data_IF_040147846169
#
_entry.id   IF_040147846169
#
_cell.length_a   1.000
_cell.length_b   1.000
_cell.length_c   1.000
_cell.angle_alpha   90.00
_cell.angle_beta   90.00
_cell.angle_gamma   90.00
#
_symmetry.space_group_name_H-M   'P 1'
#
loop_
_entity.id
_entity.type
_entity.pdbx_description
1 polymer ?
#
# COMPACT_ATOMS: atom_id res chain seq x y z
N UNK A 1 -10.82 -19.04 -12.97
CA UNK A 1 -9.45 -18.35 -13.56
C UNK A 1 -8.66 -18.35 -12.36
N UNK A 2 -7.15 -18.59 -12.63
CA UNK A 2 -5.95 -18.80 -11.74
C UNK A 2 -5.38 -17.27 -12.08
N UNK A 3 -5.08 -16.38 -11.30
CA UNK A 3 -4.77 -15.25 -11.28
C UNK A 3 -3.35 -14.99 -9.92
N UNK A 4 -2.30 -14.91 -10.35
CA UNK A 4 -1.27 -14.20 -9.82
C UNK A 4 -1.23 -13.04 -9.25
N UNK A 5 -1.05 -12.35 -8.04
CA UNK A 5 -1.06 -10.91 -7.38
C UNK A 5 -0.03 -11.13 -6.88
N UNK A 6 1.10 -9.81 -7.00
CA UNK A 6 2.31 -9.45 -6.57
C UNK A 6 1.69 -7.88 -5.62
N UNK A 7 2.00 -8.42 -4.39
CA UNK A 7 2.34 -7.07 -3.71
C UNK A 7 3.62 -6.39 -3.39
N UNK A 8 3.84 -4.97 -3.91
CA UNK A 8 4.93 -4.93 -3.52
C UNK A 8 5.07 -3.77 -2.59
N UNK A 9 5.94 -3.42 -1.90
CA UNK A 9 5.83 -2.44 -0.74
C UNK A 9 7.19 -1.68 -1.30
N UNK A 10 7.37 -0.38 -1.19
CA UNK A 10 8.59 0.30 -1.00
C UNK A 10 9.27 0.64 0.33
N UNK A 11 10.44 0.99 -0.16
CA UNK A 11 11.25 0.95 1.00
C UNK A 11 11.04 2.42 1.86
N UNK A 12 10.90 2.48 3.23
CA UNK A 12 10.39 3.81 3.76
C UNK A 12 10.03 4.71 2.53
N UNK A 13 9.14 4.67 1.68
CA UNK A 13 8.36 5.58 0.50
C UNK A 13 8.28 6.74 0.41
N UNK A 14 7.85 7.45 1.38
CA UNK A 14 7.86 8.66 1.48
C UNK A 14 9.19 9.74 1.85
N UNK A 15 9.84 8.96 2.80
CA UNK A 15 11.78 9.18 3.16
C UNK A 15 12.36 9.08 2.34
N UNK A 16 12.31 8.41 1.32
CA UNK A 16 13.76 7.94 0.40
C UNK A 16 13.14 8.79 -0.94
N UNK A 17 12.64 9.53 -1.28
CA UNK A 17 11.75 9.94 -2.55
C UNK A 17 13.15 11.03 -2.49
N UNK A 18 14.29 10.79 -3.73
CA UNK A 18 15.53 11.93 -3.83
C UNK A 18 15.43 13.43 -4.52
N UNK A 19 14.89 14.12 -3.51
CA UNK A 19 14.87 15.75 -4.03
C UNK A 19 15.43 16.06 -5.71
N UNK A 20 16.45 16.00 -6.01
CA UNK A 20 16.99 16.18 -7.29
C UNK A 20 15.83 15.57 -8.25
N UNK A 21 15.82 14.25 -7.92
CA UNK A 21 15.27 13.61 -9.23
C UNK A 21 13.97 13.64 -9.05
N UNK A 22 13.04 14.09 -7.98
CA UNK A 22 11.81 15.11 -8.31
C UNK A 22 11.75 16.09 -9.12
N UNK A 23 12.99 16.66 -8.21
CA UNK A 23 12.57 18.22 -9.01
C UNK A 23 12.88 18.06 -10.84
N UNK A 24 13.72 16.89 -11.85
CA UNK A 24 13.97 16.38 -12.55
C UNK A 24 12.46 15.81 -13.05
N UNK A 25 11.81 15.26 -12.46
CA UNK A 25 10.81 14.63 -13.10
C UNK A 25 9.29 15.83 -13.56
N UNK A 26 9.36 16.53 -12.32
CA UNK A 26 8.51 17.61 -12.23
C UNK A 26 8.70 18.84 -13.69
N UNK A 27 10.15 18.60 -13.82
CA UNK A 27 10.53 19.82 -14.93
C UNK A 27 10.74 18.89 -16.15
N UNK A 28 10.38 17.64 -16.30
CA UNK A 28 10.47 16.57 -17.55
C UNK A 28 9.29 16.70 -17.90
N UNK A 29 7.69 16.66 -17.05
CA UNK A 29 6.58 16.85 -17.02
C UNK A 29 5.81 18.50 -17.22
N UNK A 30 6.47 19.35 -17.42
CA UNK A 30 6.22 20.55 -17.99
C UNK A 30 5.98 21.62 -16.67
N UNK A 31 6.45 21.12 -15.47
CA UNK A 31 6.18 22.24 -14.45
C UNK A 31 7.76 23.08 -14.22
N UNK A 32 7.89 24.27 -14.62
CA UNK A 32 8.27 25.01 -14.87
C UNK A 32 8.30 26.10 -13.97
N UNK A 33 9.67 27.15 -14.13
CA UNK A 33 9.14 28.62 -13.75
C UNK A 33 9.31 28.52 -11.96
N UNK A 34 8.71 29.24 -11.89
CA UNK A 34 8.37 30.22 -9.89
C UNK A 34 7.55 28.93 -9.11
N UNK A 35 6.68 28.24 -9.88
CA UNK A 35 5.90 26.91 -9.14
C UNK A 35 7.51 25.57 -8.98
N UNK A 36 8.27 25.24 -9.77
CA UNK A 36 9.07 24.68 -9.88
C UNK A 36 10.44 24.99 -8.94
N UNK A 37 10.67 26.49 -8.65
CA UNK A 37 11.80 26.90 -7.49
C UNK A 37 10.88 27.06 -6.47
N UNK A 38 9.44 27.12 -6.00
CA UNK A 38 8.74 27.47 -5.03
C UNK A 38 8.44 25.92 -4.06
N UNK A 39 8.32 24.25 -5.43
CA UNK A 39 8.54 23.16 -4.63
C UNK A 39 10.02 23.06 -4.58
N UNK A 40 11.05 23.23 -4.83
CA UNK A 40 12.52 23.16 -4.58
C UNK A 40 12.65 23.68 -3.33
N UNK A 41 12.27 25.12 -2.85
CA UNK A 41 12.27 25.53 -1.78
C UNK A 41 11.71 25.31 -0.26
N UNK A 42 10.33 24.69 -0.82
CA UNK A 42 9.65 23.70 -0.09
C UNK A 42 10.56 22.67 0.77
N UNK A 43 11.39 22.06 -0.52
CA UNK A 43 12.33 20.66 -0.12
C UNK A 43 13.49 20.56 0.48
N UNK A 44 13.75 22.35 0.68
CA UNK A 44 15.20 22.51 0.74
C UNK A 44 15.32 22.66 2.15
N UNK A 45 16.88 22.67 2.38
CA UNK A 45 16.53 23.56 3.97
C UNK A 45 15.86 23.42 4.88
N UNK A 46 15.98 21.67 4.83
CA UNK A 46 14.40 21.60 6.13
C UNK A 46 15.53 20.78 7.33
N UNK A 47 15.33 20.66 8.59
CA UNK A 47 16.29 19.74 9.67
C UNK A 47 14.95 19.33 10.49
N UNK A 48 15.40 17.83 11.04
CA UNK A 48 14.33 17.03 11.86
C UNK A 48 15.09 16.90 13.57
N UNK A 49 14.56 16.85 14.02
CA UNK A 49 14.97 16.33 15.63
C UNK A 49 13.17 15.53 16.27
N UNK A 50 13.93 14.31 16.80
CA UNK A 50 13.16 14.17 17.91
C UNK A 50 12.52 14.41 19.56
N UNK A 51 11.47 14.96 19.71
CA UNK A 51 11.05 15.54 20.89
C UNK A 51 10.67 14.24 21.97
N UNK A 52 11.31 13.59 22.85
CA UNK A 52 10.30 12.61 23.80
C UNK A 52 10.69 13.62 25.43
N UNK A 53 9.48 13.94 25.88
CA UNK A 53 9.06 14.01 27.37
C UNK A 53 9.65 15.46 27.56
N UNK A 54 9.71 16.26 26.05
CA UNK A 54 10.21 17.75 26.47
C UNK A 54 11.78 17.60 26.20
N UNK A 55 12.37 16.73 25.69
CA UNK A 55 13.72 16.69 25.70
C UNK A 55 13.75 16.44 23.96
N UNK A 56 14.73 17.27 23.33
CA UNK A 56 15.19 17.52 22.01
C UNK A 56 16.20 16.76 21.38
N UNK A 57 16.25 16.02 20.43
CA UNK A 57 17.56 15.50 20.10
C UNK A 57 18.60 16.35 19.43
N UNK A 58 19.15 16.39 18.69
CA UNK A 58 20.07 17.28 18.04
C UNK A 58 19.45 16.89 16.54
N UNK A 59 19.60 18.16 16.19
CA UNK A 59 18.91 18.51 14.43
C UNK A 59 20.07 17.58 13.47
N UNK A 60 19.13 17.19 12.91
CA UNK A 60 19.97 16.76 11.32
C UNK A 60 18.80 17.24 10.10
N UNK A 61 20.09 17.28 8.89
CA UNK A 61 18.95 18.06 7.68
C UNK A 61 18.68 16.70 7.48
N UNK A 62 17.25 17.09 6.34
CA UNK A 62 16.31 16.22 5.49
C UNK A 62 16.94 16.35 4.44
N UNK A 63 17.61 15.34 3.50
CA UNK A 63 18.32 15.18 2.39
C UNK A 63 17.27 14.23 1.04
N UNK A 64 16.36 13.84 1.66
CA UNK A 64 15.49 12.84 0.69
C UNK A 64 14.08 13.28 1.52
N UNK A 65 13.02 12.64 0.99
CA UNK A 65 11.72 12.37 1.26
C UNK A 65 10.91 13.58 1.23
N UNK A 66 9.70 13.39 1.25
CA UNK A 66 8.38 14.35 0.96
C UNK A 66 7.66 14.28 2.45
N UNK A 67 7.62 16.20 2.55
CA UNK A 67 7.06 16.14 3.94
C UNK A 67 5.51 15.36 3.97
N UNK A 68 5.75 14.21 5.24
CA UNK A 68 4.77 13.62 5.71
C UNK A 68 3.54 14.41 6.86
N UNK A 69 2.13 14.48 6.50
CA UNK A 69 1.44 15.37 7.22
C UNK A 69 1.48 16.70 6.40
N UNK A 70 2.18 16.71 5.42
CA UNK A 70 1.76 18.16 4.16
C UNK A 70 0.99 18.14 3.32
N UNK A 71 0.23 19.26 2.32
CA UNK A 71 -0.92 18.94 1.79
C UNK A 71 -0.10 18.61 0.22
N UNK A 72 1.34 19.24 0.20
CA UNK A 72 1.98 18.50 -1.26
C UNK A 72 2.56 17.33 -1.15
N UNK A 73 3.24 16.26 0.05
CA UNK A 73 3.74 15.30 0.16
C UNK A 73 3.29 14.40 -0.40
N UNK A 74 2.38 14.31 -0.22
CA UNK A 74 1.35 12.65 -0.92
C UNK A 74 0.72 12.96 -2.35
N UNK A 75 1.06 14.51 -2.90
CA UNK A 75 0.62 14.63 -4.33
C UNK A 75 1.64 14.91 -5.24
N UNK A 76 3.26 14.56 -4.20
CA UNK A 76 4.69 14.97 -5.03
C UNK A 76 5.30 13.56 -5.05
N UNK A 77 4.77 12.59 -3.99
CA UNK A 77 5.19 11.17 -4.11
C UNK A 77 4.09 10.66 -5.11
N UNK A 78 3.00 10.94 -5.38
CA UNK A 78 1.96 10.59 -6.67
C UNK A 78 2.94 10.52 -7.90
N UNK A 79 2.94 11.85 -7.81
CA UNK A 79 3.69 12.11 -9.19
C UNK A 79 4.92 11.35 -9.56
N UNK A 80 5.83 11.44 -8.37
CA UNK A 80 7.22 10.69 -8.67
C UNK A 80 6.81 9.16 -9.64
N UNK A 81 5.63 8.11 -8.88
CA UNK A 81 5.80 7.36 -9.23
C UNK A 81 4.76 6.79 -10.25
N UNK A 82 3.93 7.73 -10.72
CA UNK A 82 2.90 7.91 -11.67
C UNK A 82 3.35 7.17 -13.04
N UNK A 83 4.78 7.12 -13.39
CA UNK A 83 4.80 6.29 -14.30
C UNK A 83 5.14 4.88 -14.50
N UNK A 84 5.51 4.18 -13.31
CA UNK A 84 5.43 3.07 -12.83
C UNK A 84 4.43 2.13 -14.10
N UNK A 85 2.72 2.60 -13.98
CA UNK A 85 2.01 1.57 -14.82
C UNK A 85 2.41 1.18 -16.21
N UNK A 86 2.76 2.51 -16.50
CA UNK A 86 3.32 3.01 -18.04
C UNK A 86 4.79 1.39 -18.66
N UNK A 87 5.21 1.31 -17.80
CA UNK A 87 6.28 0.17 -18.28
C UNK A 87 6.12 -1.12 -17.71
N UNK A 88 4.82 -1.84 -17.10
CA UNK A 88 4.26 -2.70 -16.89
C UNK A 88 3.99 -3.71 -18.08
N UNK A 89 3.52 -4.89 -18.47
CA UNK A 89 3.06 -5.80 -19.57
C UNK A 89 2.23 -6.73 -18.87
N UNK A 90 1.74 -6.43 -17.74
CA UNK A 90 1.10 -7.05 -16.94
C UNK A 90 0.33 -5.78 -16.25
N UNK A 91 -1.38 -5.87 -15.72
CA UNK A 91 -1.70 -5.08 -15.00
C UNK A 91 -1.04 -4.44 -13.92
N UNK A 92 -0.81 -3.40 -13.84
CA UNK A 92 -0.19 -2.55 -12.48
C UNK A 92 -1.24 -1.54 -11.78
N UNK A 93 -1.59 -1.66 -10.87
CA UNK A 93 -2.46 -0.30 -9.88
C UNK A 93 -1.41 -0.13 -9.16
N UNK A 94 -1.69 1.42 -8.63
CA UNK A 94 -1.20 1.86 -7.74
C UNK A 94 -1.79 2.88 -7.10
N UNK A 95 -1.62 2.39 -5.60
CA UNK A 95 -2.34 3.41 -4.51
C UNK A 95 -2.19 3.89 -3.62
N UNK A 96 -1.15 5.32 -3.67
CA UNK A 96 -0.24 5.58 -2.54
C UNK A 96 0.88 5.12 -3.18
N UNK A 97 1.79 4.45 -1.59
CA UNK A 97 2.71 3.84 -1.45
C UNK A 97 2.76 2.00 -2.02
N UNK A 98 0.95 1.35 -2.00
CA UNK A 98 0.99 0.24 -1.78
C UNK A 98 1.12 0.09 -3.82
N UNK A 99 1.96 -0.87 -3.98
CA UNK A 99 1.58 -1.53 -5.62
C UNK A 99 1.70 -2.34 -5.90
N UNK A 100 0.21 -2.77 -7.01
CA UNK A 100 0.21 -4.39 -7.26
C UNK A 100 0.26 -4.46 -8.60
N UNK A 101 0.87 -5.67 -8.77
CA UNK A 101 0.74 -6.15 -10.59
C UNK A 101 0.37 -7.31 -10.04
N UNK A 102 -0.62 -7.64 -11.29
CA UNK A 102 -1.55 -8.99 -11.30
C UNK A 102 -1.67 -9.39 -12.57
N UNK A 103 -2.09 -10.46 -12.89
CA UNK A 103 -2.60 -11.55 -14.40
C UNK A 103 -2.95 -12.60 -14.21
N UNK A 104 -3.94 -12.70 -14.97
CA UNK A 104 -4.75 -14.15 -15.01
C UNK A 104 -3.63 -15.01 -15.51
N UNK A 105 -3.55 -15.94 -15.04
CA UNK A 105 -2.61 -17.37 -15.29
C UNK A 105 -3.37 -18.52 -16.52
N UNK A 106 -2.85 -18.17 -17.49
CA UNK A 106 -3.08 -19.10 -18.54
C UNK A 106 -2.16 -20.53 -18.91
N UNK A 107 -1.02 -19.89 -18.82
CA UNK A 107 0.30 -20.86 -19.66
C UNK A 107 1.35 -20.00 -18.50
N UNK A 108 2.73 -20.91 -18.57
CA UNK A 108 4.05 -20.11 -18.32
C UNK A 108 4.10 -18.49 -19.26
N UNK A 109 3.55 -18.72 -20.22
CA UNK A 109 4.02 -17.18 -20.80
C UNK A 109 3.76 -16.39 -20.07
N UNK A 110 2.25 -16.36 -19.75
CA UNK A 110 1.71 -15.44 -18.42
C UNK A 110 2.26 -15.09 -17.47
N UNK A 111 3.36 -15.89 -17.02
CA UNK A 111 4.48 -15.84 -16.20
C UNK A 111 5.18 -15.38 -16.09
N UNK A 112 5.79 -15.21 -17.11
CA UNK A 112 7.09 -14.51 -17.97
C UNK A 112 6.55 -13.17 -17.99
N UNK A 113 5.37 -12.49 -18.41
CA UNK A 113 5.13 -11.60 -18.57
C UNK A 113 5.15 -10.79 -17.01
N UNK A 114 4.64 -11.46 -16.21
CA UNK A 114 4.72 -10.89 -14.73
C UNK A 114 6.38 -10.65 -14.39
N UNK A 115 6.97 -11.55 -14.80
CA UNK A 115 8.47 -11.77 -14.20
C UNK A 115 9.38 -10.80 -15.21
N UNK A 116 8.99 -9.70 -16.64
CA UNK A 116 9.38 -9.30 -17.40
C UNK A 116 8.84 -7.84 -16.70
N UNK A 117 7.59 -7.33 -15.74
CA UNK A 117 6.78 -6.40 -15.22
C UNK A 117 7.72 -5.99 -14.08
N UNK A 118 8.20 -7.07 -13.04
CA UNK A 118 8.81 -7.10 -12.37
C UNK A 118 10.67 -7.08 -12.12
N UNK A 119 11.11 -7.10 -13.19
CA UNK A 119 12.16 -6.85 -13.79
C UNK A 119 12.27 -5.01 -14.51
N UNK A 120 11.33 -4.87 -15.05
CA UNK A 120 11.30 -3.66 -15.53
C UNK A 120 11.39 -2.64 -14.61
N UNK A 121 9.97 -3.10 -13.00
CA UNK A 121 9.88 -2.28 -11.95
C UNK A 121 11.28 -2.13 -10.81
N UNK A 122 12.11 -3.59 -11.46
CA UNK A 122 13.62 -3.27 -10.31
C UNK A 122 14.39 -1.85 -11.12
N UNK A 123 14.62 -2.32 -12.66
CA UNK A 123 15.49 -1.18 -13.17
C UNK A 123 14.88 0.39 -12.88
N UNK A 124 13.79 0.28 -13.06
CA UNK A 124 12.63 1.71 -12.38
C UNK A 124 13.44 2.11 -11.23
N UNK A 125 13.34 1.60 -10.54
CA UNK A 125 13.89 1.36 -8.70
C UNK A 125 15.58 1.80 -8.63
N UNK A 126 16.38 1.59 -9.55
CA UNK A 126 17.49 1.33 -9.66
C UNK A 126 17.21 3.01 -10.24
N UNK A 127 17.11 3.11 -11.45
CA UNK A 127 17.27 4.46 -12.12
C UNK A 127 16.44 5.77 -11.20
N UNK A 128 15.43 5.33 -10.17
CA UNK A 128 14.87 6.78 -9.71
C UNK A 128 15.33 6.71 -8.20
N UNK A 129 15.95 5.84 -7.95
CA UNK A 129 16.62 5.38 -6.50
C UNK A 129 15.39 5.31 -5.19
N UNK A 130 14.42 4.67 -5.57
CA UNK A 130 13.08 4.84 -4.69
C UNK A 130 12.94 3.18 -4.56
N UNK A 131 13.74 2.24 -3.63
CA UNK A 131 13.86 0.58 -3.54
C UNK A 131 12.97 0.11 -3.13
N UNK A 132 12.12 -1.21 -3.61
CA UNK A 132 11.26 -2.15 -3.30
C UNK A 132 12.06 -2.87 -2.10
N UNK A 133 11.07 -3.03 -0.96
CA UNK A 133 11.03 -3.53 0.41
C UNK A 133 11.30 -5.59 -0.33
N UNK A 134 12.10 -6.08 -1.12
CA UNK A 134 11.96 -7.33 -1.32
C UNK A 134 11.31 -8.18 -0.07
N UNK A 135 11.97 -8.16 0.93
CA UNK A 135 11.25 -8.71 2.20
C UNK A 135 10.19 -8.80 2.64
N UNK A 136 9.06 -7.47 1.98
CA UNK A 136 7.92 -7.26 2.24
C UNK A 136 7.30 -7.68 0.97
N UNK A 137 7.40 -7.97 -0.27
CA UNK A 137 7.18 -8.00 -1.04
C UNK A 137 6.27 -9.46 -1.19
N UNK A 138 5.04 -9.97 -1.57
CA UNK A 138 4.38 -10.62 -1.74
C UNK A 138 3.61 -11.61 -2.77
N UNK A 139 3.38 -12.49 -3.08
CA UNK A 139 2.80 -13.61 -4.11
C UNK A 139 1.66 -14.06 -3.44
N UNK A 140 0.74 -13.81 -3.91
CA UNK A 140 -1.10 -14.56 -3.95
C UNK A 140 -1.68 -15.14 -4.88
N UNK A 141 -1.50 -16.55 -5.08
CA UNK A 141 -1.68 -17.28 -6.17
C UNK A 141 -3.45 -17.61 -5.67
N UNK A 142 -3.73 -17.12 -6.41
CA UNK A 142 -5.84 -17.31 -6.57
C UNK A 142 -6.19 -17.95 -7.45
N UNK A 143 -6.96 -18.90 -7.26
CA UNK A 143 -7.89 -19.77 -7.71
C UNK A 143 -7.40 -21.31 -8.08
N UNK A 144 -8.16 -22.19 -8.22
CA UNK A 144 -7.98 -23.54 -8.29
C UNK A 144 -6.57 -23.92 -9.63
N UNK A 145 -6.07 -24.65 -9.46
CA UNK A 145 -5.15 -24.87 -10.43
C UNK A 145 -4.23 -24.04 -10.99
N UNK A 146 -3.92 -23.13 -10.20
CA UNK A 146 -2.71 -22.13 -11.04
C UNK A 146 -1.52 -22.87 -10.42
N UNK A 147 -0.66 -22.48 -11.26
CA UNK A 147 1.05 -23.12 -11.82
C UNK A 147 1.61 -22.56 -10.66
N UNK A 148 1.53 -21.32 -9.71
CA UNK A 148 2.20 -21.45 -8.49
C UNK A 148 3.69 -20.86 -8.61
N UNK A 149 3.99 -20.04 -10.20
CA UNK A 149 5.38 -20.04 -10.10
C UNK A 149 6.09 -19.14 -9.35
N UNK A 150 7.06 -19.11 -9.17
CA UNK A 150 8.40 -18.32 -8.26
C UNK A 150 8.91 -17.51 -8.61
N UNK A 151 8.35 -15.84 -8.41
CA UNK A 151 8.61 -15.09 -8.82
C UNK A 151 9.64 -14.44 -8.34
N UNK A 152 10.85 -13.25 -8.79
CA UNK A 152 12.02 -12.64 -7.86
C UNK A 152 11.65 -11.21 -8.20
N UNK A 153 12.48 -10.34 -7.96
CA UNK A 153 12.81 -8.88 -8.00
C UNK A 153 14.79 -8.77 -8.11
N UNK A 154 15.30 -8.16 -8.92
CA UNK A 154 16.35 -7.82 -8.95
C UNK A 154 16.91 -6.93 -8.23
N UNK A 155 17.61 -7.46 -7.08
CA UNK A 155 18.22 -6.14 -5.88
C UNK A 155 20.11 -6.10 -6.10
N UNK A 156 20.47 -4.95 -7.10
CA UNK A 156 21.92 -5.00 -7.51
C UNK A 156 22.19 -6.36 -8.59
N UNK A 157 22.78 -7.17 -8.23
CA UNK A 157 23.10 -8.07 -9.21
C UNK A 157 23.00 -9.33 -8.44
N UNK A 158 22.03 -9.04 -7.17
CA UNK A 158 21.23 -10.23 -6.51
C UNK A 158 19.86 -10.67 -7.27
N UNK A 159 19.49 -11.83 -6.89
CA UNK A 159 17.90 -12.06 -7.17
C UNK A 159 17.20 -12.45 -5.99
N UNK A 160 16.40 -12.24 -5.48
CA UNK A 160 15.75 -11.85 -4.29
C UNK A 160 14.20 -13.04 -4.65
N UNK A 161 14.03 -14.09 -4.41
CA UNK A 161 12.57 -14.81 -4.26
C UNK A 161 11.47 -14.23 -3.80
N UNK A 162 10.36 -14.06 -4.29
CA UNK A 162 9.55 -13.41 -3.58
C UNK A 162 8.53 -14.50 -2.91
N UNK A 163 8.26 -13.94 -1.07
CA UNK A 163 7.47 -14.70 -0.54
C UNK A 163 6.13 -15.16 -1.18
N UNK A 164 5.77 -16.37 -0.91
CA UNK A 164 4.37 -16.71 -1.40
C UNK A 164 3.67 -16.85 0.12
N UNK A 165 2.52 -15.95 -0.40
CA UNK A 165 1.08 -15.82 0.80
C UNK A 165 -0.07 -16.49 0.62
N UNK A 166 -0.69 -16.68 1.86
CA UNK A 166 -1.80 -17.63 1.43
C UNK A 166 -3.15 -17.04 1.47
N UNK A 167 -2.70 -15.26 2.19
CA UNK A 167 -4.08 -14.52 2.22
C UNK A 167 -3.05 -12.67 2.60
N UNK A 168 -3.33 -11.88 1.92
CA UNK A 168 -2.67 -10.50 1.75
C UNK A 168 -3.98 -9.47 2.15
N UNK A 169 -2.95 -8.50 2.77
CA UNK A 169 -3.78 -7.41 2.91
C UNK A 169 -3.77 -6.41 2.24
N UNK A 170 -4.83 -5.93 1.50
CA UNK A 170 -4.91 -5.00 0.31
C UNK A 170 -6.44 -4.20 0.36
N UNK A 171 -5.76 -3.17 0.63
CA UNK A 171 -6.26 -1.63 0.81
C UNK A 171 -7.75 -1.68 1.78
N UNK A 172 -6.86 -2.67 2.97
CA UNK A 172 -7.36 -2.87 4.00
C UNK A 172 -8.67 -4.26 4.51
N UNK A 173 -8.95 -4.73 3.31
CA UNK A 173 -9.32 -5.99 2.91
C UNK A 173 -8.19 -7.19 3.16
N UNK A 174 -9.08 -8.33 3.75
CA UNK A 174 -8.27 -9.38 3.58
C UNK A 174 -8.41 -10.50 2.79
N UNK A 175 -7.42 -10.60 1.19
CA UNK A 175 -8.02 -11.41 0.30
C UNK A 175 -6.96 -12.50 0.74
N UNK A 176 -7.79 -14.00 0.50
CA UNK A 176 -7.37 -15.22 0.27
C UNK A 176 -7.28 -15.59 -0.83
N UNK A 177 -6.56 -16.79 -1.16
CA UNK A 177 -6.23 -17.66 -2.21
C UNK A 177 -7.64 -18.51 -2.53
N UNK A 178 -8.87 -18.35 -1.80
CA UNK A 178 -9.75 -18.92 -2.24
C UNK A 178 -10.96 -17.91 -2.86
N UNK A 179 -10.95 -16.52 -2.42
CA UNK A 179 -11.92 -15.56 -2.16
C UNK A 179 -12.82 -15.76 -1.30
N UNK A 180 -12.59 -16.44 -0.44
CA UNK A 180 -13.35 -16.89 0.90
C UNK A 180 -13.82 -15.92 1.99
N UNK A 181 -13.00 -14.91 2.44
CA UNK A 181 -13.04 -13.72 2.52
C UNK A 181 -12.77 -14.24 4.36
N UNK A 182 -12.57 -15.22 4.84
CA UNK A 182 -13.79 -15.80 6.16
C UNK A 182 -12.23 -15.09 7.05
N UNK A 183 -11.10 -14.78 6.82
CA UNK A 183 -9.75 -14.30 8.26
C UNK A 183 -10.67 -12.79 8.07
N UNK A 184 -11.38 -12.12 6.90
CA UNK A 184 -11.60 -10.87 6.71
C UNK A 184 -12.52 -10.60 8.15
N UNK A 185 -14.20 -11.32 7.26
CA UNK A 185 -15.11 -11.70 8.15
C UNK A 185 -14.63 -11.31 9.80
N UNK A 186 -14.03 -12.49 10.03
CA UNK A 186 -13.61 -13.03 11.51
C UNK A 186 -13.13 -11.70 11.95
N UNK A 187 -12.20 -11.02 11.32
CA UNK A 187 -11.39 -10.10 11.46
C UNK A 187 -12.71 -8.85 12.08
N UNK A 188 -13.35 -8.41 11.20
CA UNK A 188 -13.95 -7.15 11.71
C UNK A 188 -15.21 -7.51 12.34
N UNK A 189 -15.42 -8.78 12.27
CA UNK A 189 -15.98 -9.16 13.76
C UNK A 189 -15.97 -8.38 15.15
N UNK A 190 -14.66 -9.85 15.00
CA UNK A 190 -13.59 -9.07 16.55
C UNK A 190 -13.72 -7.91 16.72
N UNK A 191 -13.43 -6.79 15.79
CA UNK A 191 -12.93 -5.73 15.83
C UNK A 191 -14.68 -4.69 16.45
N UNK A 192 -15.43 -4.93 15.49
CA UNK A 192 -16.90 -4.04 16.05
C UNK A 192 -17.38 -4.62 17.54
N UNK A 193 -17.06 -6.31 17.60
CA UNK A 193 -17.49 -6.80 19.15
C UNK A 193 -16.88 -5.88 19.72
N UNK A 194 -15.50 -5.70 19.60
CA UNK A 194 -14.50 -4.94 21.00
C UNK A 194 -14.69 -3.42 20.85
N UNK A 195 -14.98 -2.90 20.07
CA UNK A 195 -15.64 -1.57 19.70
C UNK A 195 -17.29 -1.53 20.43
N UNK A 196 -17.94 -2.78 20.30
CA UNK A 196 -18.92 -2.52 21.13
C UNK A 196 -18.86 -2.45 22.61
N UNK A 197 -18.02 -3.60 23.12
CA UNK A 197 -17.36 -3.39 24.38
C UNK A 197 -16.99 -2.22 24.81
N UNK A 198 -16.32 -1.47 24.22
CA UNK A 198 -15.88 -0.28 24.42
C UNK A 198 -16.73 0.95 25.02
N UNK A 199 -17.65 0.60 24.03
CA UNK A 199 -18.88 1.74 24.12
C UNK A 199 -19.41 1.63 25.46
N UNK A 200 -20.08 -0.08 25.64
CA UNK A 200 -20.25 -0.54 26.56
C UNK A 200 -20.12 -0.15 28.48
N UNK A 201 -19.06 -0.06 28.06
CA UNK A 201 -18.37 0.04 29.46
C UNK A 201 -17.98 1.13 29.40
N UNK A 202 -17.74 2.20 28.59
CA UNK A 202 -17.44 3.33 29.48
C UNK A 202 -18.45 4.53 29.52
N UNK A 203 -19.84 4.16 28.65
CA UNK A 203 -20.75 5.02 29.10
C UNK A 203 -21.67 4.47 30.15
N UNK A 204 -22.28 5.47 31.13
CA UNK A 204 -22.91 4.67 32.06
C UNK A 204 -24.15 5.28 31.70
N UNK A 205 -24.95 5.97 31.02
CA UNK A 205 -26.41 6.25 30.53
C UNK A 205 -26.34 5.44 29.12
N UNK A 206 -26.78 4.22 29.21
CA UNK A 206 -27.28 3.34 28.12
C UNK A 206 -28.12 3.30 27.48
N UNK A 207 -28.55 4.99 27.41
CA UNK A 207 -29.85 5.10 26.62
C UNK A 207 -30.29 4.84 25.03
N UNK A 208 -31.15 4.46 24.25
CA UNK A 208 -31.11 4.17 22.93
C UNK A 208 -30.41 5.51 22.40
N UNK A 209 -31.05 6.53 22.87
CA UNK A 209 -30.47 8.16 21.69
C UNK A 209 -29.15 8.29 22.18
N UNK A 210 -28.32 7.80 23.01
CA UNK A 210 -26.73 7.37 23.08
C UNK A 210 -26.25 6.40 22.23
N UNK A 211 -26.39 5.35 22.72
CA UNK A 211 -26.10 4.19 22.54
C UNK A 211 -25.90 3.62 20.51
N UNK A 212 -27.51 4.12 20.13
CA UNK A 212 -27.49 3.62 19.06
C UNK A 212 -26.57 5.13 18.17
N UNK A 213 -26.53 6.31 18.23
CA UNK A 213 -25.53 6.75 17.40
C UNK A 213 -24.22 6.48 17.82
N UNK A 214 -23.57 5.99 18.73
CA UNK A 214 -22.49 5.43 19.07
C UNK A 214 -22.10 4.34 18.16
N UNK A 215 -23.31 3.31 18.14
CA UNK A 215 -23.05 2.05 17.32
C UNK A 215 -22.28 2.45 15.87
N UNK A 216 -23.59 3.35 15.61
CA UNK A 216 -23.70 3.32 14.14
C UNK A 216 -22.25 4.37 13.62
N UNK A 217 -21.94 5.20 14.57
CA UNK A 217 -20.59 6.12 14.16
C UNK A 217 -19.30 5.13 14.50
N UNK A 218 -19.31 3.81 15.42
CA UNK A 218 -17.98 3.43 15.71
C UNK A 218 -18.02 2.11 15.40
N UNK A 219 -18.77 1.28 15.70
CA UNK A 219 -19.24 -0.06 14.86
C UNK A 219 -19.26 -0.30 13.59
N UNK A 220 -20.47 0.03 13.30
CA UNK A 220 -21.03 -0.15 12.30
C UNK A 220 -20.06 0.04 10.94
N UNK A 221 -19.47 1.16 10.99
CA UNK A 221 -18.39 1.31 9.52
C UNK A 221 -17.44 0.44 9.24
N UNK A 222 -17.21 -0.19 10.95
CA UNK A 222 -16.17 -1.31 10.66
C UNK A 222 -16.50 -2.62 10.28
N UNK A 223 -17.77 -2.76 10.27
CA UNK A 223 -18.51 -4.50 9.41
C UNK A 223 -18.95 -3.67 8.02
N UNK A 224 -19.07 -2.47 7.52
CA UNK A 224 -19.56 -1.96 6.20
C UNK A 224 -18.72 -1.70 5.53
N UNK A 225 -17.44 -1.46 5.95
CA UNK A 225 -16.36 -0.88 4.90
C UNK A 225 -15.90 -2.08 3.68
N UNK A 226 -15.99 -1.16 2.55
CA UNK A 226 -16.28 -2.59 1.19
C UNK A 226 -16.65 -3.63 1.50
N UNK A 227 -17.65 -3.32 1.38
CA UNK A 227 -18.70 -5.06 1.88
C UNK A 227 -19.15 -5.78 0.35
N UNK A 228 -18.80 -4.31 -0.72
CA UNK A 228 -19.31 -5.30 -2.05
C UNK A 228 -17.99 -6.01 -2.48
N UNK A 229 -17.00 -5.45 -1.42
CA UNK A 229 -15.71 -6.71 -2.18
C UNK A 229 -16.00 -8.03 -2.09
N UNK A 230 -16.08 -8.15 -0.02
CA UNK A 230 -16.36 -9.50 0.65
C UNK A 230 -17.81 -9.72 1.59
N UNK A 231 -18.91 -9.27 1.12
CA UNK A 231 -20.00 -9.87 1.30
C UNK A 231 -20.14 -11.31 1.69
N UNK A 232 -20.61 -11.99 2.58
CA UNK A 232 -20.83 -13.40 2.29
C UNK A 232 -21.68 -13.70 1.90
N UNK A 233 -20.94 -14.57 1.11
CA UNK A 233 -22.15 -15.49 0.41
C UNK A 233 -22.82 -16.31 0.85
N UNK A 234 -22.30 -17.38 1.64
CA UNK A 234 -22.26 -18.50 2.53
C UNK A 234 -23.59 -18.33 3.55
N UNK A 235 -24.69 -18.64 3.88
CA UNK A 235 -25.52 -18.41 5.15
C UNK A 235 -25.26 -18.23 6.38
N UNK A 236 -24.38 -19.23 6.94
CA UNK A 236 -23.15 -19.50 8.00
C UNK A 236 -22.30 -17.88 8.59
N UNK A 237 -22.58 -17.22 7.30
CA UNK A 237 -21.12 -16.53 7.51
C UNK A 237 -22.58 -15.03 7.41
N UNK A 238 -23.41 -14.77 7.49
CA UNK A 238 -24.40 -14.02 7.35
C UNK A 238 -25.02 -14.02 8.85
N UNK A 239 -24.41 -13.49 10.08
CA UNK A 239 -25.13 -13.03 11.04
C UNK A 239 -26.03 -11.82 11.31
#
# INVERSE_FOLDING_TARGET
MPIDAIYLDFQKAFDSVPHKRLIEKLRGNGIQGNVLNWISDFLSCRSQYVTINGYKSRSVPVTSGVPQGSVLGPSLFIYYINDLPKLCEALCEIFADDTKVFKSIKSLSDCCLIQRTLNALSAWSDKWLLSFNASKCNVLHLGKNNIKHNYYMIKGDSKVILNKTECEKDLGVHIDKNLDFKKHISTQIKKARSTCGLIYRNIINKNANIMVPLFKSMARPVVEYANVVWAPLLKKDIV
#
